data_IF_274075523648
#
_entry.id   IF_274075523648
#
_cell.length_a   1.000
_cell.length_b   1.000
_cell.length_c   1.000
_cell.angle_alpha   90.00
_cell.angle_beta   90.00
_cell.angle_gamma   90.00
#
_symmetry.space_group_name_H-M   'P 1'
#
loop_
_entity.id
_entity.type
_entity.pdbx_description
1 polymer ?
#
# COMPACT_ATOMS: atom_id res chain seq x y z
N UNK A 1 0.77 20.48 -49.55
CA UNK A 1 0.58 19.85 -48.42
C UNK A 1 0.00 20.98 -47.19
N UNK A 2 -0.30 20.32 -46.02
CA UNK A 2 -1.53 20.37 -45.63
C UNK A 2 -1.29 21.94 -44.87
N UNK A 3 -2.60 22.38 -44.43
CA UNK A 3 -3.05 23.59 -43.38
C UNK A 3 -2.56 23.19 -42.10
N UNK A 4 -2.25 24.84 -41.67
CA UNK A 4 -1.80 24.98 -39.91
C UNK A 4 -3.16 24.96 -39.67
N UNK A 5 -4.11 24.01 -38.62
CA UNK A 5 -5.29 24.52 -37.99
C UNK A 5 -4.79 24.39 -36.45
N UNK A 6 -4.26 25.45 -35.94
CA UNK A 6 -3.88 25.98 -34.35
C UNK A 6 -5.35 25.84 -33.99
N UNK A 7 -6.23 24.95 -33.14
CA UNK A 7 -7.09 25.04 -32.12
C UNK A 7 -7.57 26.30 -31.83
N UNK A 8 -8.49 26.96 -32.46
CA UNK A 8 -9.02 27.87 -31.71
C UNK A 8 -9.10 27.75 -29.76
N UNK A 9 -8.54 28.21 -29.13
CA UNK A 9 -8.96 28.41 -27.37
C UNK A 9 -10.55 28.43 -27.37
N UNK A 10 -11.36 27.43 -27.59
CA UNK A 10 -12.78 27.59 -27.41
C UNK A 10 -12.63 27.95 -25.63
N UNK A 11 -12.82 29.57 -25.82
CA UNK A 11 -13.62 30.37 -24.50
C UNK A 11 -13.86 29.01 -23.36
N UNK A 12 -13.19 28.84 -22.35
CA UNK A 12 -13.57 28.30 -20.90
C UNK A 12 -14.51 29.19 -20.63
N UNK A 13 -15.94 29.17 -21.20
CA UNK A 13 -17.23 29.82 -20.84
C UNK A 13 -17.45 29.76 -19.07
N UNK A 14 -17.15 30.62 -18.42
CA UNK A 14 -17.69 30.58 -16.91
C UNK A 14 -18.63 29.07 -16.73
N UNK A 15 -18.10 27.66 -16.39
CA UNK A 15 -18.82 27.21 -15.55
C UNK A 15 -18.62 27.62 -14.39
N UNK A 16 -19.98 28.62 -13.82
CA UNK A 16 -20.03 28.85 -12.51
C UNK A 16 -20.23 27.98 -11.81
N UNK A 17 -18.55 27.70 -11.21
CA UNK A 17 -18.66 26.93 -10.06
C UNK A 17 -19.85 26.75 -9.22
N UNK A 18 -20.27 25.41 -9.60
CA UNK A 18 -21.91 25.23 -8.39
C UNK A 18 -21.53 25.09 -6.92
N UNK A 19 -20.40 24.75 -6.91
CA UNK A 19 -20.22 24.65 -5.40
C UNK A 19 -20.09 26.28 -4.71
N UNK A 20 -19.36 27.09 -5.78
CA UNK A 20 -19.50 29.04 -5.28
C UNK A 20 -20.46 29.28 -5.01
N UNK A 21 -21.57 28.61 -6.57
CA UNK A 21 -23.07 29.09 -6.17
C UNK A 21 -23.44 28.73 -4.96
N UNK A 22 -23.38 27.77 -4.29
CA UNK A 22 -24.05 26.89 -3.39
C UNK A 22 -23.46 27.86 -1.91
N UNK A 23 -22.28 28.31 -1.99
CA UNK A 23 -21.26 28.60 -0.54
C UNK A 23 -22.08 30.50 -0.60
N UNK A 24 -22.45 30.83 -2.01
CA UNK A 24 -23.26 32.27 -1.54
C UNK A 24 -24.51 32.14 -1.75
N UNK A 25 -25.01 31.02 -0.87
CA UNK A 25 -27.26 30.71 -0.72
C UNK A 25 -26.87 30.93 0.51
N UNK A 26 -27.28 31.96 1.24
CA UNK A 26 -27.66 32.11 2.81
C UNK A 26 -28.34 30.81 3.66
N UNK A 27 -27.87 29.85 4.54
CA UNK A 27 -28.75 28.23 4.76
C UNK A 27 -30.42 29.30 5.31
N UNK A 28 -31.42 28.76 4.62
CA UNK A 28 -32.54 28.81 4.79
C UNK A 28 -33.23 27.43 5.77
N UNK A 29 -33.78 27.79 6.61
CA UNK A 29 -34.96 27.32 7.76
C UNK A 29 -36.20 27.20 7.46
N UNK A 30 -36.79 26.08 7.61
CA UNK A 30 -38.35 25.71 7.05
C UNK A 30 -38.74 25.81 8.67
N UNK A 31 -39.91 26.50 8.52
CA UNK A 31 -40.79 26.68 9.78
C UNK A 31 -42.63 26.21 9.36
N UNK A 32 -43.07 25.37 10.15
CA UNK A 32 -44.62 25.45 9.70
C UNK A 32 -45.28 26.42 10.92
N UNK A 33 -45.62 27.12 10.30
CA UNK A 33 -46.65 28.26 11.24
C UNK A 33 -47.85 27.95 10.68
N UNK A 34 -49.02 27.99 11.14
CA UNK A 34 -50.50 27.64 12.01
C UNK A 34 -50.63 27.15 10.22
N UNK A 35 -50.07 25.93 10.08
CA UNK A 35 -50.36 25.13 8.53
C UNK A 35 -49.52 25.78 7.48
N UNK A 36 -49.19 26.91 7.16
CA UNK A 36 -48.23 27.34 6.33
C UNK A 36 -46.43 27.11 6.75
N UNK A 37 -46.20 27.02 5.46
CA UNK A 37 -44.54 26.83 5.15
C UNK A 37 -44.16 27.85 5.13
N UNK A 38 -43.16 28.51 6.33
CA UNK A 38 -42.69 29.93 6.15
C UNK A 38 -40.81 29.15 5.61
N UNK A 39 -40.16 29.99 4.45
CA UNK A 39 -38.96 30.06 4.66
C UNK A 39 -38.23 31.10 5.09
N UNK A 40 -37.53 30.94 6.10
CA UNK A 40 -36.15 32.17 6.55
C UNK A 40 -35.24 31.98 6.40
N UNK A 41 -34.03 33.32 6.66
CA UNK A 41 -32.79 32.44 6.63
C UNK A 41 -32.58 31.94 7.96
N UNK A 42 -31.72 31.23 8.05
CA UNK A 42 -31.34 31.02 9.31
C UNK A 42 -29.89 32.66 10.16
N UNK A 43 -30.61 33.18 10.91
CA UNK A 43 -30.14 33.51 11.48
C UNK A 43 -28.70 33.35 11.95
N UNK A 44 -27.64 33.62 11.70
CA UNK A 44 -26.25 33.03 12.60
C UNK A 44 -26.48 33.50 13.64
N UNK A 45 -25.43 32.44 14.73
CA UNK A 45 -25.97 32.41 16.10
C UNK A 45 -25.81 33.96 16.52
N UNK A 46 -26.64 34.32 17.24
CA UNK A 46 -27.37 35.70 18.26
C UNK A 46 -25.80 35.73 19.36
N UNK A 47 -24.63 35.37 18.52
CA UNK A 47 -23.53 35.95 19.62
C UNK A 47 -23.61 37.21 20.44
N UNK A 48 -23.60 37.04 22.07
CA UNK A 48 -23.77 38.13 22.78
C UNK A 48 -22.35 38.76 22.83
N UNK A 49 -22.24 40.12 22.70
CA UNK A 49 -21.21 41.20 22.31
C UNK A 49 -20.89 41.72 20.69
N UNK A 50 -20.14 42.79 20.66
CA UNK A 50 -19.80 43.70 19.46
C UNK A 50 -19.33 42.50 18.74
N UNK A 51 -19.78 42.80 17.23
CA UNK A 51 -19.27 42.15 15.60
C UNK A 51 -17.23 42.31 15.93
N UNK A 52 -17.01 43.38 16.45
CA UNK A 52 -15.52 43.15 17.03
C UNK A 52 -15.41 41.57 17.53
N UNK A 53 -15.97 41.84 18.88
CA UNK A 53 -15.68 40.58 19.51
C UNK A 53 -15.73 39.47 19.47
N UNK A 54 -16.73 39.02 18.62
CA UNK A 54 -17.10 37.63 17.82
C UNK A 54 -15.82 37.49 16.90
N UNK A 55 -15.97 38.29 15.91
CA UNK A 55 -14.51 38.16 15.12
C UNK A 55 -13.02 38.00 15.94
N UNK A 56 -12.94 38.31 17.09
CA UNK A 56 -11.63 37.89 17.81
C UNK A 56 -11.83 36.54 18.04
N UNK A 57 -13.28 36.24 19.07
CA UNK A 57 -13.13 34.98 19.58
C UNK A 57 -13.38 34.21 18.25
N UNK A 58 -13.52 33.92 17.20
CA UNK A 58 -13.56 33.11 16.23
C UNK A 58 -12.24 32.90 15.91
N UNK A 59 -11.04 34.06 15.34
CA UNK A 59 -9.62 33.96 15.03
C UNK A 59 -9.25 33.11 15.60
N UNK A 60 -9.47 33.36 17.35
CA UNK A 60 -8.19 32.72 18.06
C UNK A 60 -8.87 30.96 18.49
N UNK A 61 -9.92 30.86 17.99
CA UNK A 61 -10.30 29.47 17.83
C UNK A 61 -10.24 28.45 16.69
N UNK A 62 -10.02 29.43 15.39
CA UNK A 62 -9.60 28.85 14.47
C UNK A 62 -7.81 29.23 14.31
N UNK A 63 -7.50 29.67 15.00
CA UNK A 63 -5.89 29.57 15.50
C UNK A 63 -5.63 27.97 15.97
N UNK A 64 -6.19 27.96 17.48
CA UNK A 64 -6.42 27.16 18.34
C UNK A 64 -6.63 25.56 17.36
N UNK A 65 -7.55 25.03 16.58
CA UNK A 65 -7.93 24.57 16.19
C UNK A 65 -6.42 24.30 14.75
N UNK A 66 -5.93 25.37 14.22
CA UNK A 66 -4.68 25.54 13.39
C UNK A 66 -3.35 24.72 13.82
N UNK A 67 -3.35 25.28 15.27
CA UNK A 67 -2.26 24.78 16.33
C UNK A 67 -1.91 22.84 16.70
N UNK A 68 -3.62 22.84 16.53
CA UNK A 68 -3.92 21.20 17.29
C UNK A 68 -3.72 20.69 16.02
N UNK A 69 -4.01 20.66 14.75
CA UNK A 69 -3.65 20.12 13.66
C UNK A 69 -2.45 19.86 13.16
N UNK A 70 -1.24 20.83 13.53
CA UNK A 70 -0.12 21.46 13.07
C UNK A 70 0.47 19.82 13.90
N UNK A 71 0.38 20.17 15.70
CA UNK A 71 0.64 19.02 16.49
C UNK A 71 0.38 17.82 15.84
N UNK A 72 -0.68 17.53 15.40
CA UNK A 72 -1.47 16.11 15.07
C UNK A 72 -0.50 16.07 14.16
N UNK A 73 -0.09 16.66 12.87
CA UNK A 73 0.50 15.89 11.83
C UNK A 73 2.31 16.00 12.33
N UNK A 74 2.75 16.70 12.95
CA UNK A 74 4.03 16.22 13.38
C UNK A 74 4.06 15.40 14.15
N UNK A 75 3.48 14.71 15.15
CA UNK A 75 3.13 13.74 15.74
C UNK A 75 2.55 12.41 15.15
N UNK A 76 2.18 12.91 13.49
CA UNK A 76 1.95 11.16 13.26
C UNK A 76 2.83 11.00 11.96
N UNK A 77 4.12 12.16 11.87
CA UNK A 77 5.03 12.45 10.97
C UNK A 77 5.95 11.35 11.58
N UNK A 78 6.16 12.06 12.59
CA UNK A 78 7.09 11.08 13.82
C UNK A 78 7.24 9.28 13.67
N UNK A 79 5.59 9.36 14.29
CA UNK A 79 5.36 7.62 13.94
C UNK A 79 6.09 7.21 12.59
N UNK A 80 5.24 7.50 11.71
CA UNK A 80 5.72 7.27 9.91
C UNK A 80 7.03 6.94 9.88
N UNK A 81 8.03 7.85 10.76
CA UNK A 81 9.27 7.92 10.25
C UNK A 81 9.82 6.81 11.25
N UNK A 82 9.62 6.80 12.62
CA UNK A 82 9.97 5.58 13.32
C UNK A 82 9.72 4.20 12.43
N UNK A 83 8.45 4.00 11.92
CA UNK A 83 8.07 3.13 11.30
C UNK A 83 8.60 2.41 10.41
N UNK A 84 9.22 3.48 9.46
CA UNK A 84 9.95 3.56 8.10
C UNK A 84 11.10 2.80 8.30
N UNK A 85 11.95 3.44 9.39
CA UNK A 85 13.02 3.45 10.07
C UNK A 85 13.13 1.54 10.79
N UNK A 86 12.64 1.47 11.87
CA UNK A 86 12.32 0.05 11.88
C UNK A 86 12.12 -0.91 10.64
N UNK A 87 11.16 -0.97 9.99
CA UNK A 87 10.80 -1.52 8.54
C UNK A 87 12.35 -1.78 8.10
N UNK A 88 13.00 -0.62 7.54
CA UNK A 88 13.95 -0.86 6.99
C UNK A 88 15.36 -1.61 7.48
N UNK A 89 15.43 -1.33 8.73
CA UNK A 89 16.44 -2.44 9.71
C UNK A 89 15.69 -3.81 9.41
N UNK A 90 14.80 -3.88 9.33
CA UNK A 90 14.28 -5.67 9.68
C UNK A 90 14.35 -5.87 7.99
N UNK A 91 14.40 -5.32 7.15
CA UNK A 91 14.51 -5.53 5.38
C UNK A 91 15.87 -6.10 5.09
N UNK A 92 16.52 -4.74 5.83
CA UNK A 92 17.95 -5.22 5.53
C UNK A 92 18.79 -6.40 6.89
N UNK A 93 18.21 -6.80 7.51
CA UNK A 93 18.75 -8.21 7.81
C UNK A 93 18.12 -9.55 7.37
N UNK A 94 16.54 -9.35 6.62
CA UNK A 94 15.93 -10.39 5.80
C UNK A 94 16.97 -10.57 4.59
N UNK A 95 17.21 -9.35 3.92
CA UNK A 95 18.12 -9.86 2.85
C UNK A 95 19.39 -10.10 3.47
N UNK A 96 20.28 -9.76 4.60
CA UNK A 96 21.27 -10.40 4.59
C UNK A 96 21.80 -11.96 4.90
N UNK A 97 19.95 -12.71 5.69
CA UNK A 97 19.63 -13.99 5.87
C UNK A 97 19.42 -14.26 4.40
N UNK A 98 18.72 -13.87 3.41
CA UNK A 98 18.54 -14.87 2.42
C UNK A 98 20.02 -14.85 1.28
N UNK A 99 21.04 -14.04 1.13
CA UNK A 99 21.88 -13.85 0.67
C UNK A 99 23.11 -14.94 1.50
N UNK A 100 23.12 -15.00 2.50
CA UNK A 100 23.77 -15.68 3.22
C UNK A 100 23.10 -17.45 3.10
N UNK A 101 21.90 -17.55 2.45
CA UNK A 101 21.26 -18.62 2.74
C UNK A 101 21.68 -19.22 0.98
N UNK A 102 22.01 -18.01 -0.12
CA UNK A 102 21.83 -17.91 -1.02
C UNK A 102 23.52 -18.83 -1.46
N UNK A 103 24.66 -18.07 -1.17
CA UNK A 103 26.10 -18.58 -0.95
C UNK A 103 26.07 -20.26 -0.25
N UNK A 104 25.34 -20.15 1.13
CA UNK A 104 25.15 -21.72 1.21
C UNK A 104 24.59 -23.09 -0.15
N UNK A 105 23.56 -22.30 -0.36
CA UNK A 105 22.89 -23.30 -1.46
C UNK A 105 24.23 -23.34 -2.55
N UNK A 106 24.75 -22.45 -3.15
CA UNK A 106 25.71 -22.59 -4.11
C UNK A 106 26.94 -23.29 -3.31
N UNK A 107 28.09 -22.88 -2.48
CA UNK A 107 28.23 -23.85 -1.77
C UNK A 107 28.22 -25.82 -2.10
N UNK A 108 26.73 -26.18 -1.37
CA UNK A 108 26.32 -27.30 -1.41
C UNK A 108 25.90 -27.82 -3.20
N UNK A 109 25.40 -27.00 -4.13
CA UNK A 109 25.57 -27.32 -5.14
C UNK A 109 26.32 -27.30 -5.59
N UNK A 110 28.15 -26.92 -6.03
CA UNK A 110 29.35 -27.30 -6.47
C UNK A 110 29.54 -28.57 -5.47
N UNK A 111 29.78 -28.81 -4.14
CA UNK A 111 29.90 -29.82 -3.63
C UNK A 111 29.03 -31.23 -4.22
N UNK A 112 28.07 -31.07 -4.36
CA UNK A 112 27.05 -31.91 -5.32
C UNK A 112 27.55 -32.15 -6.90
N UNK A 113 27.80 -30.85 -7.63
CA UNK A 113 28.77 -31.36 -8.95
C UNK A 113 29.98 -32.34 -8.62
N UNK A 114 30.44 -31.48 -7.42
CA UNK A 114 32.29 -32.66 -7.21
C UNK A 114 31.74 -33.88 -7.04
N UNK A 115 30.92 -34.12 -6.25
CA UNK A 115 30.58 -35.95 -6.08
C UNK A 115 30.07 -37.15 -7.44
N UNK A 116 28.95 -35.96 -8.28
CA UNK A 116 28.79 -36.42 -9.50
C UNK A 116 29.60 -36.55 -10.60
N UNK A 117 30.80 -35.92 -10.93
CA UNK A 117 31.77 -36.26 -11.33
C UNK A 117 32.40 -37.03 -11.32
N UNK A 118 32.91 -37.18 -9.64
CA UNK A 118 34.03 -38.47 -9.24
C UNK A 118 33.02 -39.78 -9.18
N UNK A 119 31.55 -39.99 -9.14
CA UNK A 119 30.79 -40.57 -9.39
C UNK A 119 30.93 -41.13 -10.62
N UNK A 120 30.89 -40.39 -11.72
CA UNK A 120 30.78 -40.71 -13.40
C UNK A 120 32.40 -41.50 -13.93
N UNK A 121 33.51 -40.59 -12.93
CA UNK A 121 34.55 -41.01 -13.52
C UNK A 121 34.73 -42.76 -12.68
N UNK A 122 34.56 -42.83 -11.74
CA UNK A 122 35.00 -44.03 -10.76
C UNK A 122 34.12 -45.32 -12.06
N UNK A 123 32.61 -45.09 -12.18
CA UNK A 123 31.98 -45.72 -13.09
C UNK A 123 32.85 -46.58 -14.53
N UNK A 124 33.31 -44.86 -14.81
CA UNK A 124 33.77 -45.22 -15.87
C UNK A 124 34.98 -46.33 -16.22
N UNK A 125 36.14 -45.55 -14.97
CA UNK A 125 37.21 -46.71 -14.57
C UNK A 125 36.76 -48.39 -14.33
N UNK A 126 35.55 -48.84 -14.06
CA UNK A 126 35.17 -49.95 -13.39
C UNK A 126 35.16 -50.55 -14.80
N UNK A 127 33.80 -49.69 -16.00
CA UNK A 127 34.27 -50.54 -17.22
C UNK A 127 35.15 -50.77 -18.00
N UNK A 128 35.73 -49.95 -17.70
CA UNK A 128 37.36 -49.88 -18.94
C UNK A 128 38.25 -51.34 -18.21
N UNK A 129 38.07 -51.15 -16.85
CA UNK A 129 38.82 -52.55 -16.15
C UNK A 129 38.01 -54.00 -16.44
N UNK A 130 36.65 -53.93 -16.93
CA UNK A 130 35.66 -55.49 -17.09
C UNK A 130 35.71 -55.24 -18.73
N UNK A 131 36.03 -54.46 -19.50
CA UNK A 131 36.29 -54.58 -20.90
C UNK A 131 37.32 -55.63 -21.45
N UNK A 132 38.13 -56.10 -20.43
CA UNK A 132 39.58 -56.45 -20.55
C UNK A 132 38.97 -58.27 -20.27
N UNK A 133 37.61 -58.58 -20.15
CA UNK A 133 36.68 -59.76 -19.73
C UNK A 133 35.30 -59.54 -20.20
N UNK A 134 35.43 -59.44 -21.43
CA UNK A 134 34.03 -60.13 -22.08
C UNK A 134 33.55 -61.37 -21.67
N UNK A 135 32.71 -61.48 -20.63
CA UNK A 135 30.84 -62.22 -21.28
C UNK A 135 30.17 -61.10 -21.52
N UNK A 136 28.92 -61.56 -21.86
CA UNK A 136 27.74 -60.25 -22.06
C UNK A 136 26.53 -60.50 -21.10
N UNK A 137 26.66 -60.26 -20.05
CA UNK A 137 25.94 -60.01 -19.45
C UNK A 137 25.26 -58.23 -19.11
N UNK A 138 24.68 -58.14 -20.00
CA UNK A 138 23.78 -56.71 -19.72
C UNK A 138 22.91 -56.75 -18.25
N UNK A 139 23.46 -55.65 -17.30
CA UNK A 139 23.34 -55.51 -15.92
C UNK A 139 22.92 -53.72 -16.10
N UNK A 140 21.30 -53.33 -16.21
CA UNK A 140 20.93 -52.56 -16.25
C UNK A 140 21.23 -51.89 -14.69
N UNK A 141 21.20 -50.10 -15.15
CA UNK A 141 21.99 -48.71 -14.40
C UNK A 141 20.86 -48.90 -13.03
N UNK A 142 21.13 -48.85 -12.25
CA UNK A 142 20.04 -49.10 -10.91
C UNK A 142 19.72 -47.46 -10.92
N UNK A 143 18.29 -47.76 -11.45
CA UNK A 143 17.31 -46.18 -11.35
C UNK A 143 17.23 -45.64 -10.10
N UNK A 144 18.16 -45.70 -9.08
CA UNK A 144 18.20 -44.56 -7.57
C UNK A 144 19.07 -43.94 -7.83
N UNK A 145 18.96 -42.45 -6.88
CA UNK A 145 19.69 -41.45 -7.78
C UNK A 145 19.29 -40.54 -9.06
N UNK A 146 18.21 -40.78 -9.06
CA UNK A 146 17.88 -38.80 -9.56
C UNK A 146 17.05 -38.49 -8.47
N UNK A 147 17.90 -37.76 -8.07
CA UNK A 147 17.68 -36.10 -7.16
C UNK A 147 16.85 -35.56 -7.95
N UNK A 148 15.63 -35.76 -7.73
CA UNK A 148 14.50 -34.90 -8.54
C UNK A 148 14.73 -33.71 -8.32
N UNK A 149 15.51 -32.93 -9.93
CA UNK A 149 15.33 -31.71 -9.43
C UNK A 149 13.87 -31.18 -9.82
N UNK A 150 13.31 -30.09 -9.10
CA UNK A 150 12.24 -29.19 -9.31
C UNK A 150 11.94 -29.48 -10.79
N UNK A 151 10.60 -29.70 -10.95
CA UNK A 151 11.30 -29.39 -12.87
C UNK A 151 10.99 -28.19 -13.02
N UNK A 152 11.00 -27.36 -14.12
CA UNK A 152 10.93 -26.14 -14.24
C UNK A 152 9.51 -25.51 -13.81
N UNK A 153 8.10 -25.93 -14.35
CA UNK A 153 6.81 -26.24 -13.80
C UNK A 153 7.00 -25.87 -12.37
N UNK A 154 7.16 -26.38 -11.58
CA UNK A 154 7.65 -26.65 -9.77
C UNK A 154 8.00 -25.29 -9.41
N UNK A 155 9.14 -24.65 -9.82
CA UNK A 155 9.66 -23.28 -10.00
C UNK A 155 8.89 -22.31 -10.00
N UNK A 156 8.26 -22.41 -11.56
CA UNK A 156 7.22 -21.37 -11.56
C UNK A 156 5.95 -21.59 -11.12
N UNK A 157 5.49 -22.46 -10.54
CA UNK A 157 4.19 -23.14 -9.65
C UNK A 157 4.89 -22.05 -7.99
N UNK A 158 5.56 -22.38 -7.48
CA UNK A 158 6.25 -21.62 -6.38
C UNK A 158 6.46 -19.99 -6.52
N UNK A 159 6.69 -19.60 -7.67
CA UNK A 159 7.12 -18.70 -7.70
C UNK A 159 5.72 -17.28 -7.88
N UNK A 160 4.65 -18.06 -8.37
CA UNK A 160 3.26 -17.40 -8.77
C UNK A 160 2.62 -17.89 -7.13
N UNK A 161 3.23 -18.82 -6.10
CA UNK A 161 2.36 -19.04 -5.42
C UNK A 161 2.65 -17.70 -4.28
N UNK A 162 4.06 -17.14 -4.24
CA UNK A 162 4.78 -16.26 -3.73
C UNK A 162 4.50 -14.73 -4.12
N UNK A 163 3.84 -14.95 -5.33
CA UNK A 163 3.72 -13.84 -6.27
C UNK A 163 2.42 -13.30 -5.31
N UNK A 164 1.24 -14.09 -5.52
CA UNK A 164 -0.07 -14.62 -5.35
C UNK A 164 -0.31 -13.49 -3.66
N UNK A 165 0.52 -14.20 -2.70
CA UNK A 165 0.50 -13.97 -1.22
C UNK A 165 1.20 -12.40 -1.04
N UNK A 166 2.02 -11.70 -1.55
CA UNK A 166 3.05 -10.12 -1.86
C UNK A 166 1.62 -9.51 -2.27
N UNK A 167 0.76 -9.69 -3.03
CA UNK A 167 -0.60 -8.71 -3.57
C UNK A 167 -1.71 -9.17 -2.31
N UNK A 168 -1.72 -10.41 -1.83
CA UNK A 168 -2.95 -10.47 -0.78
C UNK A 168 -2.27 -9.59 0.64
N UNK A 169 -1.08 -9.83 0.86
CA UNK A 169 -0.33 -9.26 1.90
C UNK A 169 -0.61 -7.33 1.62
N UNK A 170 -0.44 -6.96 0.15
CA UNK A 170 -0.51 -5.68 0.25
C UNK A 170 -1.92 -4.91 -0.29
N UNK A 171 -3.09 -5.69 -0.15
CA UNK A 171 -4.51 -5.68 -0.62
C UNK A 171 -4.90 -5.82 0.61
N UNK A 172 -4.64 -6.25 2.01
CA UNK A 172 -4.91 -5.96 3.33
C UNK A 172 -4.37 -5.03 4.30
N UNK A 173 -3.26 -4.92 3.71
CA UNK A 173 -2.24 -3.68 4.02
C UNK A 173 -3.07 -1.73 3.85
N UNK A 174 -3.09 -2.06 2.55
CA UNK A 174 -3.97 -0.86 1.94
C UNK A 174 -5.31 -0.61 2.62
N UNK A 175 -6.49 -2.12 2.41
CA UNK A 175 -7.85 -1.96 3.18
C UNK A 175 -8.02 -1.22 4.88
N UNK A 176 -6.51 -1.74 5.62
CA UNK A 176 -6.22 -1.16 7.13
C UNK A 176 -6.26 0.43 7.13
N UNK A 177 -5.53 0.95 6.09
CA UNK A 177 -5.26 2.25 6.27
C UNK A 177 -6.34 3.28 5.73
N UNK A 178 -6.64 2.49 4.67
CA UNK A 178 -8.43 3.11 4.08
C UNK A 178 -9.24 3.25 5.34
N UNK A 179 -9.71 1.91 5.95
CA UNK A 179 -10.67 1.60 7.10
C UNK A 179 -10.23 2.87 8.03
N UNK A 180 -8.94 2.94 8.58
CA UNK A 180 -8.40 4.30 10.02
C UNK A 180 -8.15 5.36 9.23
N UNK A 181 -8.08 5.39 8.09
CA UNK A 181 -8.22 6.71 7.36
C UNK A 181 -10.16 7.51 7.27
N UNK A 182 -10.70 6.41 7.21
CA UNK A 182 -12.56 6.78 6.83
C UNK A 182 -12.95 6.76 8.56
N UNK A 183 -12.28 5.84 9.45
CA UNK A 183 -12.83 6.09 11.04
C UNK A 183 -12.04 7.36 11.25
N UNK A 184 -10.71 7.81 11.26
CA UNK A 184 -10.43 8.69 12.19
C UNK A 184 -11.51 10.31 11.49
N UNK A 185 -11.25 10.67 9.96
CA UNK A 185 -12.50 11.20 8.90
C UNK A 185 -14.05 11.60 9.76
N UNK A 186 -14.45 10.08 10.12
CA UNK A 186 -15.60 10.08 10.71
C UNK A 186 -15.82 10.73 12.33
N UNK A 187 -14.99 9.87 13.05
CA UNK A 187 -14.84 10.91 14.01
C UNK A 187 -14.53 12.53 14.21
N UNK A 188 -14.00 13.10 13.48
CA UNK A 188 -13.83 14.03 13.07
C UNK A 188 -14.97 14.99 13.00
N UNK A 189 -16.04 14.53 12.20
CA UNK A 189 -17.36 15.16 11.59
C UNK A 189 -18.21 14.92 12.87
N UNK A 190 -18.26 13.88 13.73
CA UNK A 190 -18.87 13.69 14.59
C UNK A 190 -19.02 14.79 16.51
N UNK A 191 -17.38 14.50 16.49
CA UNK A 191 -17.31 15.44 17.25
C UNK A 191 -17.54 17.50 17.21
N UNK A 192 -17.63 17.65 15.72
CA UNK A 192 -18.12 18.73 15.10
C UNK A 192 -19.30 19.20 15.75
N UNK A 193 -20.07 18.08 15.36
CA UNK A 193 -21.99 17.80 15.12
C UNK A 193 -22.13 18.32 16.92
N UNK A 194 -20.96 17.64 17.60
CA UNK A 194 -21.43 17.41 18.91
C UNK A 194 -21.40 18.61 19.56
N UNK A 195 -20.68 19.97 19.02
CA UNK A 195 -20.27 20.88 20.06
C UNK A 195 -21.17 21.99 19.43
N UNK A 196 -21.96 21.73 18.25
CA UNK A 196 -23.00 22.38 17.94
C UNK A 196 -24.49 22.62 18.10
N UNK A 197 -24.76 21.52 18.89
CA UNK A 197 -25.81 21.28 19.58
C UNK A 197 -26.16 21.85 21.10
N UNK A 198 -25.18 22.46 21.83
CA UNK A 198 -24.68 22.65 23.06
C UNK A 198 -24.79 24.46 23.53
N UNK A 199 -25.39 25.54 22.11
CA UNK A 199 -25.04 26.44 22.41
C UNK A 199 -26.05 26.97 21.96
#
# INVERSE_FOLDING_TARGET
MSLSETPKDSSCKDVDNLYMNELRMHPKELLLVDGELQIKDVQGPKGEGSLEDRMKKLEQEVFNYKKMAEREVDIFHKIVSKLIDAHEKETAKLWGDILSLHDTTNKLQAQLYDVQIKTVRSKSKSHSRLAGRRTPREKELPAEIRQEIPSRREIDAIVIAIELDIISITTIIISIIITAVSTAAHRHRCNNLGLILIV
#
